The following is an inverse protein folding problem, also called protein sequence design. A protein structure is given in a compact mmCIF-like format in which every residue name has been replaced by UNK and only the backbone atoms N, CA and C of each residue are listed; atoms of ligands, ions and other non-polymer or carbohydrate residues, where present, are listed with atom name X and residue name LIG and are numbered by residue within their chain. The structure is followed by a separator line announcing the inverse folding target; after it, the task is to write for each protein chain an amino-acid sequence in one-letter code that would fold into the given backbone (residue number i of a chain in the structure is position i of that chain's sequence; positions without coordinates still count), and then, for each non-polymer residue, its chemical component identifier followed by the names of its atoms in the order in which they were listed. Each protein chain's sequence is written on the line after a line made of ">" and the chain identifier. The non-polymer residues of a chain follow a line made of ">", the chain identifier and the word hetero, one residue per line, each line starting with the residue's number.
data_IF_560422524137
#
_entry.id   IF_560422524137
#
_cell.length_a   1.000
_cell.length_b   1.000
_cell.length_c   1.000
_cell.angle_alpha   90.00
_cell.angle_beta   90.00
_cell.angle_gamma   90.00
#
_symmetry.space_group_name_H-M   'P 1'
#
loop_
_entity.id
_entity.type
_entity.pdbx_description
1 polymer ?
#
# COMPACT_ATOMS: atom_id res chain seq x y z
N UNK A 1 -16.24 16.04 -19.48
CA UNK A 1 -17.31 15.53 -18.85
C UNK A 1 -17.61 14.09 -18.98
N UNK A 2 -18.01 13.63 -20.12
CA UNK A 2 -18.31 12.26 -20.46
C UNK A 2 -16.53 11.40 -20.38
N UNK A 3 -15.66 12.15 -20.43
CA UNK A 3 -13.78 11.85 -20.31
C UNK A 3 -13.63 10.98 -18.65
N UNK A 4 -13.97 11.77 -18.20
CA UNK A 4 -14.25 11.83 -16.40
C UNK A 4 -15.03 10.66 -15.83
N UNK A 5 -16.21 10.36 -16.01
CA UNK A 5 -17.32 9.04 -15.88
C UNK A 5 -16.80 8.40 -16.51
N UNK A 6 -16.28 8.14 -17.51
CA UNK A 6 -15.68 6.86 -18.17
C UNK A 6 -14.43 6.15 -17.19
N UNK A 7 -13.47 7.17 -17.23
CA UNK A 7 -12.14 7.60 -15.70
C UNK A 7 -12.74 6.59 -14.69
N UNK A 8 -13.73 7.27 -14.34
CA UNK A 8 -14.05 7.19 -12.74
C UNK A 8 -14.85 5.86 -12.71
N UNK A 9 -15.74 5.06 -13.94
CA UNK A 9 -15.72 4.37 -14.50
C UNK A 9 -15.06 2.95 -14.37
N UNK A 10 -13.84 2.86 -14.86
CA UNK A 10 -12.92 2.32 -15.04
C UNK A 10 -11.87 1.78 -13.95
N UNK A 11 -12.48 2.93 -13.30
CA UNK A 11 -11.29 3.02 -12.05
C UNK A 11 -11.91 2.18 -10.78
N UNK A 12 -13.27 2.40 -10.93
CA UNK A 12 -14.44 1.78 -9.77
C UNK A 12 -14.44 0.35 -10.01
N UNK A 13 -14.30 0.03 -11.34
CA UNK A 13 -14.37 -1.32 -11.69
C UNK A 13 -12.86 -1.91 -11.38
N UNK A 14 -12.17 -1.52 -11.78
CA UNK A 14 -10.83 -1.99 -11.02
C UNK A 14 -10.64 -1.89 -9.71
N UNK A 15 -10.81 -0.87 -9.25
CA UNK A 15 -10.63 -0.82 -7.59
C UNK A 15 -11.23 -1.57 -6.75
N UNK A 16 -13.09 -1.94 -7.31
CA UNK A 16 -14.04 -2.66 -6.92
C UNK A 16 -13.80 -3.82 -7.55
N UNK A 17 -13.25 -4.49 -8.41
CA UNK A 17 -12.62 -5.81 -8.17
C UNK A 17 -11.61 -6.87 -7.87
N UNK A 18 -10.77 -5.47 -7.33
CA UNK A 18 -9.14 -5.79 -6.03
C UNK A 18 -10.29 -6.08 -5.09
N UNK A 19 -10.94 -5.18 -4.65
CA UNK A 19 -11.81 -5.58 -2.97
C UNK A 19 -12.56 -6.67 -3.12
N UNK A 20 -13.01 -6.84 -4.10
CA UNK A 20 -14.13 -7.97 -4.08
C UNK A 20 -12.84 -9.47 -4.37
N UNK A 21 -11.91 -9.20 -5.18
CA UNK A 21 -10.98 -10.35 -4.86
C UNK A 21 -10.80 -10.75 -3.48
N UNK A 22 -9.99 -9.49 -2.94
CA UNK A 22 -9.36 -9.82 -1.41
C UNK A 22 -10.33 -10.09 -0.59
N UNK A 23 -11.56 -9.73 -0.54
CA UNK A 23 -13.15 -10.08 0.29
C UNK A 23 -13.36 -11.45 0.12
N UNK A 24 -13.61 -11.95 -1.19
CA UNK A 24 -13.83 -13.28 -1.47
C UNK A 24 -12.65 -14.14 -0.84
N UNK A 25 -11.32 -13.83 -1.53
CA UNK A 25 -9.92 -14.38 -0.88
C UNK A 25 -10.17 -14.37 0.54
N UNK A 26 -10.77 -13.79 1.45
CA UNK A 26 -10.88 -13.53 2.95
C UNK A 26 -11.52 -14.42 3.23
N UNK A 27 -12.84 -14.98 2.54
CA UNK A 27 -13.84 -15.15 3.06
C UNK A 27 -13.65 -17.10 2.66
N UNK A 28 -12.78 -17.21 1.50
CA UNK A 28 -13.07 -18.61 0.92
C UNK A 28 -11.43 -19.74 1.50
N UNK A 29 -10.47 -19.04 2.16
CA UNK A 29 -9.79 -19.27 2.45
C UNK A 29 -9.27 -19.62 3.74
N UNK A 30 -9.70 -20.81 4.55
CA UNK A 30 -9.59 -21.87 5.18
C UNK A 30 -8.32 -21.23 6.17
N UNK A 31 -8.66 -21.07 7.42
CA UNK A 31 -7.35 -20.66 8.43
C UNK A 31 -6.13 -21.70 8.43
N UNK A 32 -6.17 -22.86 8.13
CA UNK A 32 -5.33 -23.84 7.60
C UNK A 32 -4.44 -23.97 6.72
N UNK A 33 -4.90 -23.38 4.93
CA UNK A 33 -4.18 -23.16 3.96
C UNK A 33 -2.91 -23.15 4.38
N UNK A 34 -2.13 -23.81 3.51
CA UNK A 34 -0.57 -23.39 2.84
C UNK A 34 -0.60 -21.76 1.96
N UNK A 35 -1.46 -21.41 2.02
CA UNK A 35 -1.69 -20.37 1.19
C UNK A 35 -2.20 -19.40 1.77
N UNK A 36 -1.24 -18.74 2.95
CA UNK A 36 -1.91 -17.77 3.81
C UNK A 36 -1.55 -16.48 3.51
N UNK A 37 -2.35 -15.74 3.06
CA UNK A 37 -2.05 -14.04 3.10
C UNK A 37 -1.25 -13.77 4.44
N UNK A 38 -0.28 -13.51 4.38
CA UNK A 38 0.96 -12.94 5.23
C UNK A 38 0.51 -11.79 5.35
N UNK A 39 -0.45 -11.30 6.55
CA UNK A 39 -0.84 -10.33 6.94
C UNK A 39 0.10 -9.42 7.83
N UNK A 40 0.99 -9.99 7.49
CA UNK A 40 2.28 -9.35 8.45
C UNK A 40 2.93 -8.18 8.64
N UNK A 41 2.57 -7.66 6.53
CA UNK A 41 3.02 -6.45 6.15
C UNK A 41 2.38 -5.47 6.71
N UNK A 42 2.46 -4.46 7.22
CA UNK A 42 2.08 -2.65 7.58
C UNK A 42 1.34 -2.09 6.86
N UNK A 43 1.73 -2.50 5.03
CA UNK A 43 1.86 -1.87 4.22
C UNK A 43 0.04 -2.33 3.58
N UNK A 44 -0.20 -3.64 4.06
CA UNK A 44 -1.13 -4.47 3.18
C UNK A 44 -2.65 -3.05 4.00
N UNK A 45 -2.40 -2.66 4.98
CA UNK A 45 -3.31 -2.03 5.62
C UNK A 45 -3.61 -0.41 5.54
N UNK A 46 -2.80 -0.12 5.55
CA UNK A 46 -2.54 1.70 3.98
C UNK A 46 -2.88 1.62 2.77
N UNK A 47 -2.30 0.00 2.14
CA UNK A 47 -2.93 0.17 0.65
C UNK A 47 -4.87 -0.52 0.74
N UNK A 48 -5.14 -1.27 1.26
CA UNK A 48 -6.57 -1.37 1.33
C UNK A 48 -7.10 -0.36 1.86
N UNK A 49 -6.69 0.66 2.74
CA UNK A 49 -7.35 1.65 3.06
C UNK A 49 -7.46 3.04 1.84
N UNK A 50 -5.89 2.81 0.68
CA UNK A 50 -6.11 3.60 0.25
C UNK A 50 -7.22 3.31 -1.23
N UNK A 51 -7.31 2.13 -1.32
CA UNK A 51 -8.40 1.17 -2.31
C UNK A 51 -9.75 1.71 -2.05
N UNK A 52 -10.55 1.83 -0.47
CA UNK A 52 -11.53 1.95 -0.15
C UNK A 52 -11.93 3.84 -0.04
N UNK A 53 -10.95 4.50 -0.19
CA UNK A 53 -11.14 5.88 -0.67
C UNK A 53 -11.27 6.24 -1.93
N UNK A 54 -10.25 5.51 -2.80
CA UNK A 54 -10.41 5.48 -4.27
C UNK A 54 -11.49 5.25 -5.10
N UNK A 55 -12.30 4.02 -4.09
CA UNK A 55 -13.76 3.67 -4.51
C UNK A 55 -14.90 4.83 -4.32
N UNK A 56 -14.58 5.46 -3.37
CA UNK A 56 -15.23 6.35 -2.40
C UNK A 56 -14.77 7.43 -4.00
N UNK A 57 -13.58 7.99 -3.78
CA UNK A 57 -13.77 9.42 -5.06
C UNK A 57 -13.88 9.14 -6.01
N UNK A 58 -14.26 7.63 -6.51
CA UNK A 58 -14.87 6.96 -8.21
C UNK A 58 -16.22 7.47 -8.11
N UNK A 59 -16.84 7.18 -6.76
CA UNK A 59 -18.42 7.45 -6.93
C UNK A 59 -18.72 9.36 -7.05
N UNK A 60 -17.85 10.02 -6.72
CA UNK A 60 -18.26 11.08 -6.82
C UNK A 60 -17.97 11.76 -8.06
N UNK A 61 -16.64 11.09 -8.85
CA UNK A 61 -16.07 10.97 -10.10
C UNK A 61 -17.84 10.47 -11.09
N UNK A 62 -18.14 9.39 -10.68
CA UNK A 62 -19.48 8.73 -11.32
C UNK A 62 -20.54 9.90 -11.53
N UNK A 63 -20.93 10.64 -10.11
CA UNK A 63 -22.04 11.06 -10.02
C UNK A 63 -22.06 12.41 -10.77
N UNK A 64 -20.91 12.76 -11.25
CA UNK A 64 -20.92 13.69 -12.95
C UNK A 64 -21.69 13.54 -14.14
N UNK A 65 -22.46 12.08 -14.23
CA UNK A 65 -23.41 11.25 -15.05
C UNK A 65 -24.94 12.21 -15.19
N UNK A 66 -25.01 12.97 -14.63
CA UNK A 66 -26.23 13.56 -14.06
C UNK A 66 -25.80 14.77 -14.44
N UNK A 67 -24.98 15.58 -14.49
CA UNK A 67 -25.19 17.12 -14.93
C UNK A 67 -24.64 16.84 -16.43
N UNK A 68 -24.09 15.26 -17.13
CA UNK A 68 -24.12 15.56 -18.63
C UNK A 68 -25.71 15.38 -19.05
N UNK A 69 -26.48 14.30 -18.53
CA UNK A 69 -27.96 14.46 -18.97
C UNK A 69 -28.95 15.63 -18.71
N UNK A 70 -28.42 16.02 -18.19
CA UNK A 70 -29.52 17.28 -18.02
C UNK A 70 -28.85 18.62 -18.17
N UNK A 71 -27.60 18.58 -18.31
CA UNK A 71 -26.92 19.89 -19.29
C UNK A 71 -26.78 20.59 -18.65
N UNK A 72 -27.12 20.71 -16.96
CA UNK A 72 -27.50 21.98 -16.35
C UNK A 72 -27.25 21.40 -14.69
N UNK A 73 -26.17 22.12 -14.15
CA UNK A 73 -25.66 22.03 -12.69
C UNK A 73 -26.59 23.36 -11.69
N UNK A 74 -26.56 22.67 -10.98
CA UNK A 74 -27.71 23.18 -10.25
C UNK A 74 -27.34 23.00 -8.54
N UNK A 75 -27.65 23.64 -7.54
CA UNK A 75 -27.59 23.60 -5.89
C UNK A 75 -28.75 22.17 -5.33
N UNK A 76 -28.19 21.50 -4.76
CA UNK A 76 -29.25 20.69 -3.99
C UNK A 76 -28.82 19.04 -3.21
N UNK A 77 -29.42 18.49 -3.08
CA UNK A 77 -28.89 17.21 -2.45
C UNK A 77 -27.86 16.36 -3.33
N UNK A 78 -28.28 15.75 -3.95
CA UNK A 78 -27.30 15.47 -5.33
C UNK A 78 -25.78 16.35 -5.49
N UNK A 79 -25.79 17.49 -5.25
CA UNK A 79 -24.82 18.19 -5.71
C UNK A 79 -23.66 17.98 -4.50
N UNK A 80 -24.97 18.42 -3.24
CA UNK A 80 -23.93 17.98 -1.95
C UNK A 80 -24.09 16.31 -1.66
N UNK A 81 -24.05 15.40 -2.19
CA UNK A 81 -23.30 14.02 -2.13
C UNK A 81 -22.57 13.92 -3.38
N UNK A 82 -22.26 14.33 -4.23
CA UNK A 82 -21.24 14.45 -4.90
C UNK A 82 -20.23 15.29 -4.14
N UNK A 83 -20.16 15.98 -3.74
CA UNK A 83 -19.34 17.17 -3.40
C UNK A 83 -18.36 16.34 -1.74
N UNK A 84 -19.56 15.89 -1.15
CA UNK A 84 -19.00 14.96 -0.15
C UNK A 84 -18.78 13.67 -0.53
N UNK A 85 -18.91 13.18 -1.36
CA UNK A 85 -17.88 11.67 -1.94
C UNK A 85 -16.49 12.32 -2.52
N UNK A 86 -16.87 13.15 -3.28
CA UNK A 86 -15.07 13.81 -3.76
C UNK A 86 -14.76 13.86 -3.00
N UNK A 87 -14.94 14.84 -1.86
CA UNK A 87 -14.37 15.63 -0.90
C UNK A 87 -13.38 14.55 0.72
N UNK A 88 -14.14 13.51 0.98
CA UNK A 88 -13.69 11.96 1.72
C UNK A 88 -13.15 11.00 0.87
N UNK A 89 -13.29 11.31 -0.79
CA UNK A 89 -12.14 10.72 -1.37
C UNK A 89 -11.02 11.05 -1.52
N UNK A 90 -10.83 12.53 -2.05
CA UNK A 90 -9.55 13.00 -2.14
C UNK A 90 -8.81 13.30 -0.91
N UNK A 91 -9.37 13.83 -0.10
CA UNK A 91 -8.48 13.38 1.78
C UNK A 91 -8.16 12.89 1.68
N UNK A 92 -8.89 11.87 1.55
CA UNK A 92 -8.57 10.02 2.30
C UNK A 92 -7.51 9.89 1.42
N UNK A 93 -7.42 9.80 0.61
CA UNK A 93 -6.10 9.61 -0.65
C UNK A 93 -5.14 9.74 -0.03
N UNK A 94 -5.10 11.70 0.40
CA UNK A 94 -3.90 12.51 0.52
C UNK A 94 -3.46 12.10 1.39
N UNK A 95 -4.02 11.69 2.53
CA UNK A 95 -3.74 11.38 4.03
C UNK A 95 -3.23 9.97 4.02
N UNK A 96 -3.57 9.19 3.26
CA UNK A 96 -3.50 7.62 3.39
C UNK A 96 -1.69 7.87 2.43
N UNK A 97 -1.72 8.49 1.26
CA UNK A 97 -0.56 8.61 0.71
C UNK A 97 0.37 9.02 1.50
N UNK A 98 0.00 10.23 2.76
CA UNK A 98 1.38 10.53 3.44
C UNK A 98 1.30 9.97 4.85
N UNK A 99 0.21 8.73 5.05
CA UNK A 99 1.09 8.11 6.43
C UNK A 99 1.70 6.63 5.19
N UNK A 100 1.83 6.75 4.19
CA UNK A 100 2.68 5.87 3.57
C UNK A 100 3.96 6.51 3.22
N UNK A 101 4.19 7.67 2.67
CA UNK A 101 5.17 8.43 2.81
C UNK A 101 5.98 8.74 4.05
N UNK A 102 5.21 8.47 5.33
CA UNK A 102 6.12 8.93 6.85
C UNK A 102 6.77 7.18 7.01
N UNK A 103 5.65 6.08 6.57
CA UNK A 103 6.33 4.88 7.12
C UNK A 103 7.42 5.17 6.29
N UNK A 104 7.61 5.28 4.77
CA UNK A 104 9.00 4.71 4.32
C UNK A 104 9.65 5.98 4.86
N UNK A 105 9.65 6.80 4.96
CA UNK A 105 10.77 8.09 5.72
C UNK A 105 10.92 7.39 7.08
N UNK A 106 10.56 6.77 8.04
CA UNK A 106 10.83 6.39 9.29
C UNK A 106 11.59 4.97 9.05
N UNK A 107 11.13 4.06 8.05
CA UNK A 107 12.29 3.31 7.61
C UNK A 107 13.42 3.70 7.02
N UNK A 108 13.20 4.34 5.83
CA UNK A 108 14.46 4.19 5.22
C UNK A 108 15.91 5.85 6.60
N UNK A 109 15.22 6.40 6.85
CA UNK A 109 15.71 7.50 7.95
C UNK A 109 16.48 6.50 9.85
N UNK A 110 15.20 6.47 9.95
CA UNK A 110 15.30 6.30 11.26
C UNK A 110 15.76 4.55 11.76
N UNK A 111 15.29 3.94 10.54
CA UNK A 111 15.96 2.32 10.70
C UNK A 111 14.83 1.66 11.48
N UNK A 112 13.63 2.27 11.72
CA UNK A 112 13.06 1.35 12.96
C UNK A 112 11.55 1.34 12.41
N UNK A 113 11.66 -0.19 12.37
CA UNK A 113 10.40 -0.72 11.95
C UNK A 113 8.94 -0.49 12.79
N UNK A 114 8.35 0.00 12.75
CA UNK A 114 6.80 -0.25 13.87
C UNK A 114 6.08 -1.44 13.64
N UNK A 115 5.49 -1.64 14.65
CA UNK A 115 4.64 -3.28 14.95
C UNK A 115 3.33 -2.88 14.26
N UNK A 116 2.53 -4.00 13.39
CA UNK A 116 1.47 -4.01 12.61
C UNK A 116 0.44 -2.95 13.48
N UNK A 117 0.29 -3.45 14.50
CA UNK A 117 -1.32 -2.75 15.47
C UNK A 117 -1.09 -0.99 15.21
N UNK A 118 0.64 -0.23 14.91
CA UNK A 118 0.49 1.08 15.07
C UNK A 118 -0.17 1.17 13.83
N UNK A 119 -0.17 0.48 12.51
CA UNK A 119 -0.78 1.20 11.28
C UNK A 119 -2.21 1.45 11.74
N UNK A 120 -2.71 0.28 12.52
CA UNK A 120 -4.76 0.62 12.35
C UNK A 120 -4.32 1.71 13.94
N UNK A 121 -3.80 2.41 14.15
CA UNK A 121 -3.82 3.49 14.62
C UNK A 121 -3.97 4.82 14.30
N UNK A 122 -2.88 4.52 13.38
CA UNK A 122 -2.34 5.74 12.14
C UNK A 122 -3.95 6.12 11.29
N UNK A 123 -4.52 4.41 11.11
CA UNK A 123 -5.41 4.60 10.20
C UNK A 123 -6.88 5.70 11.30
N UNK A 124 -6.74 4.85 12.35
CA UNK A 124 -8.26 5.52 12.83
C UNK A 124 -7.59 7.50 13.23
N UNK A 125 -6.92 8.05 13.06
CA UNK A 125 -6.38 9.50 13.03
C UNK A 125 -6.78 9.84 12.04
N UNK A 126 -6.84 9.43 10.86
CA UNK A 126 -6.79 9.58 9.29
C UNK A 126 -8.21 9.94 9.53
N UNK A 127 -8.88 8.76 9.75
CA UNK A 127 -10.76 8.67 9.89
C UNK A 127 -11.13 9.76 10.78
N UNK A 128 -10.34 9.51 11.93
CA UNK A 128 -10.85 10.94 12.70
C UNK A 128 -10.34 12.84 12.10
N UNK A 129 -9.59 12.50 11.58
CA UNK A 129 -9.35 13.88 10.32
C UNK A 129 -10.32 13.79 9.54
N UNK A 130 -10.80 12.77 8.81
CA UNK A 130 -11.56 13.27 7.72
C UNK A 130 -12.88 13.55 8.24
N UNK A 131 -13.09 13.28 9.59
CA UNK A 131 -14.61 12.99 10.19
C UNK A 131 -14.53 14.94 10.45
N UNK A 132 -13.54 15.43 11.11
CA UNK A 132 -13.68 16.40 11.66
C UNK A 132 -13.58 17.51 10.25
N UNK A 133 -12.73 17.42 9.56
CA UNK A 133 -12.50 18.29 8.28
C UNK A 133 -13.71 18.76 6.90
N UNK A 134 -14.64 17.06 7.20
CA UNK A 134 -15.86 16.87 6.74
C UNK A 134 -16.92 17.57 7.36
N UNK A 135 -17.35 16.96 8.26
CA UNK A 135 -18.52 17.67 8.85
C UNK A 135 -18.34 18.54 10.15
N UNK A 136 -17.38 19.39 10.25
CA UNK A 136 -17.20 20.05 11.28
C UNK A 136 -17.67 21.61 10.07
N UNK A 137 -17.30 21.46 8.82
CA UNK A 137 -17.64 22.87 7.94
C UNK A 137 -18.93 22.47 7.42
N UNK A 138 -19.25 21.62 7.65
CA UNK A 138 -20.62 21.65 6.64
C UNK A 138 -21.64 21.59 7.65
N UNK A 139 -21.54 21.99 9.30
CA UNK A 139 -22.24 21.63 10.17
C UNK A 139 -22.55 22.96 10.54
N UNK A 140 -20.97 24.18 10.34
CA UNK A 140 -21.05 25.02 10.87
C UNK A 140 -21.67 26.64 10.31
N UNK A 141 -21.67 26.16 8.50
CA UNK A 141 -22.23 26.78 7.19
C UNK A 141 -23.59 26.18 6.92
N UNK A 142 -24.11 24.98 6.69
CA UNK A 142 -25.54 24.61 6.68
C UNK A 142 -24.93 24.05 5.11
N UNK A 143 -24.09 23.73 5.21
CA UNK A 143 -23.76 23.11 3.79
C UNK A 143 -23.10 24.27 2.42
N UNK A 144 -21.36 23.22 2.39
CA UNK A 144 -20.36 24.06 2.18
C UNK A 144 -20.26 23.60 0.45
N UNK A 145 -20.98 22.75 -0.18
CA UNK A 145 -20.90 22.07 -1.15
C UNK A 145 -21.99 22.71 -2.09
N UNK A 146 -21.56 23.08 -3.62
CA UNK A 146 -21.69 23.94 -4.49
C UNK A 146 -21.29 23.47 -5.77
N UNK A 147 -21.97 24.37 -6.93
CA UNK A 147 -21.38 24.26 -8.20
C UNK A 147 -20.00 24.88 -8.42
N UNK A 148 -19.37 24.35 -8.73
CA UNK A 148 -17.51 24.61 -8.68
C UNK A 148 -17.17 24.38 -10.71
N UNK A 149 -17.95 25.20 -11.22
CA UNK A 149 -17.56 25.28 -12.88
C UNK A 149 -18.36 24.00 -13.34
N UNK A 150 -17.36 23.09 -13.63
CA UNK A 150 -18.43 21.48 -14.33
C UNK A 150 -19.21 20.72 -13.33
N UNK A 151 -18.46 20.57 -11.91
CA UNK A 151 -19.25 19.81 -11.12
C UNK A 151 -19.01 20.23 -9.69
N UNK A 152 -19.53 19.40 -8.45
CA UNK A 152 -20.10 20.24 -7.23
C UNK A 152 -18.79 19.83 -6.11
N UNK A 153 -18.40 20.70 -5.18
CA UNK A 153 -17.71 20.43 -4.77
C UNK A 153 -17.54 21.71 -3.73
N UNK A 154 -16.36 22.18 -2.98
CA UNK A 154 -16.47 23.12 -1.55
C UNK A 154 -16.89 24.43 -2.90
N UNK A 155 -17.81 25.25 -2.51
CA UNK A 155 -18.05 26.77 -3.28
C UNK A 155 -17.75 27.88 -2.43
N UNK A 156 -17.52 27.57 -1.26
CA UNK A 156 -18.19 28.53 -0.17
C UNK A 156 -16.75 29.70 -0.43
N UNK A 157 -15.83 29.48 -0.23
CA UNK A 157 -14.25 30.44 -0.20
C UNK A 157 -13.15 29.66 -0.68
N UNK A 158 -12.17 30.12 -1.41
CA UNK A 158 -10.98 29.88 -2.07
C UNK A 158 -9.89 29.59 -0.67
N UNK A 159 -10.78 30.27 0.71
CA UNK A 159 -9.87 29.71 1.54
C UNK A 159 -10.00 28.29 2.28
N UNK A 160 -11.27 28.09 2.17
CA UNK A 160 -11.75 27.04 3.00
C UNK A 160 -11.18 25.55 1.63
N UNK A 161 -11.19 25.93 0.12
CA UNK A 161 -10.83 25.16 -1.16
C UNK A 161 -9.67 24.22 -0.52
N UNK A 162 -9.07 25.59 -0.29
CA UNK A 162 -7.37 25.55 0.33
C UNK A 162 -7.31 24.81 1.21
N UNK A 163 -7.81 24.99 2.40
CA UNK A 163 -7.58 24.67 3.64
C UNK A 163 -8.32 23.03 4.29
N UNK A 164 -9.49 22.92 3.81
CA UNK A 164 -10.32 21.70 3.70
C UNK A 164 -9.34 20.52 2.49
N UNK A 165 -9.13 21.54 1.72
CA UNK A 165 -8.63 20.02 0.28
C UNK A 165 -6.86 20.10 0.21
N UNK A 166 -7.20 21.02 -0.32
CA UNK A 166 -6.00 21.31 -1.36
C UNK A 166 -4.28 21.30 -0.47
N UNK A 167 -4.33 21.41 0.67
CA UNK A 167 -2.94 21.54 1.51
C UNK A 167 -2.85 20.56 2.33
N UNK A 168 -3.63 19.32 2.31
CA UNK A 168 -3.54 17.67 2.31
C UNK A 168 -2.82 17.21 1.23
N UNK A 169 -3.47 17.54 -0.07
CA UNK A 169 -2.83 16.98 -1.16
C UNK A 169 -1.49 17.73 -1.70
N UNK A 170 -1.06 18.75 -1.58
CA UNK A 170 -0.10 19.41 -1.60
C UNK A 170 0.79 19.40 -0.47
N UNK A 171 0.69 18.81 0.80
CA UNK A 171 1.67 17.80 1.93
C UNK A 171 1.95 16.56 1.74
N UNK A 172 0.76 15.59 1.29
CA UNK A 172 1.15 14.55 0.55
C UNK A 172 2.09 14.46 -0.36
N UNK A 173 1.81 15.51 -1.55
CA UNK A 173 2.88 15.77 -2.73
C UNK A 173 4.34 15.87 -2.08
N UNK A 174 4.53 16.86 -1.55
CA UNK A 174 5.84 17.37 -1.03
C UNK A 174 6.12 15.94 -0.11
N UNK A 175 6.05 15.59 0.82
CA UNK A 175 6.57 13.94 1.81
C UNK A 175 7.01 13.41 0.59
N UNK A 176 5.55 12.89 -0.28
CA UNK A 176 6.18 12.06 -1.60
C UNK A 176 7.41 12.14 -2.26
N UNK A 177 7.67 13.23 -2.55
CA UNK A 177 8.72 14.00 -3.40
C UNK A 177 10.44 13.48 -2.24
N UNK A 178 10.13 14.18 -1.00
CA UNK A 178 11.37 13.51 -0.19
C UNK A 178 11.47 12.73 0.17
N UNK A 179 10.69 11.48 0.03
CA UNK A 179 10.84 10.36 0.46
C UNK A 179 11.47 9.87 -0.94
N UNK A 180 11.01 10.01 -2.15
CA UNK A 180 11.69 9.85 -3.06
C UNK A 180 13.07 9.82 -3.69
N UNK A 181 13.49 11.38 -2.81
CA UNK A 181 14.94 11.99 -3.14
C UNK A 181 15.83 11.56 -1.94
N UNK A 182 15.08 11.17 -0.91
CA UNK A 182 15.78 10.34 0.20
C UNK A 182 16.28 8.73 -0.59
N UNK A 183 15.21 8.32 -1.23
CA UNK A 183 15.43 6.38 -1.85
C UNK A 183 16.69 7.01 -2.91
N UNK A 184 16.98 7.86 -3.89
CA UNK A 184 17.65 8.07 -4.75
C UNK A 184 18.82 8.41 -4.16
N UNK A 185 19.12 9.14 -3.10
CA UNK A 185 20.10 9.18 -2.09
C UNK A 185 20.73 8.01 -1.53
N UNK A 186 19.67 6.82 -0.99
CA UNK A 186 20.28 5.79 -0.24
C UNK A 186 20.54 4.67 -1.59
N UNK A 187 20.06 4.34 -2.25
CA UNK A 187 20.37 4.17 -3.82
C UNK A 187 21.86 4.45 -4.09
N UNK A 188 22.21 5.71 -4.19
CA UNK A 188 23.13 5.91 -4.92
C UNK A 188 24.38 5.99 -4.01
N UNK A 189 24.82 5.72 -2.71
CA UNK A 189 24.84 5.59 -1.99
C UNK A 189 26.45 4.78 -2.59
N UNK A 190 27.54 5.25 -3.15
CA UNK A 190 28.81 4.18 -3.56
C UNK A 190 28.90 3.28 -2.53
N UNK A 191 29.12 2.11 -2.52
CA UNK A 191 29.13 0.94 -1.94
C UNK A 191 31.04 1.31 -1.31
N UNK A 192 31.80 1.25 -0.81
CA UNK A 192 33.26 1.69 -0.98
C UNK A 192 33.70 0.27 -0.79
N UNK A 193 34.35 0.35 -2.19
CA UNK A 193 35.13 -0.53 -2.46
C UNK A 193 36.57 -0.69 -1.93
N UNK A 194 36.35 -1.13 -0.88
CA UNK A 194 37.50 -1.46 0.19
C UNK A 194 39.00 -1.50 -0.41
N UNK A 195 40.14 -0.48 -0.48
CA UNK A 195 41.38 -0.40 -1.50
C UNK A 195 42.30 0.02 -0.60
N UNK A 196 42.21 0.02 0.47
CA UNK A 196 43.56 0.05 0.97
C UNK A 196 43.78 -0.12 2.82
N UNK A 197 44.69 -1.25 3.32
CA UNK A 197 44.07 -1.09 4.87
C UNK A 197 44.41 -0.40 5.82
N UNK A 198 43.39 -0.38 6.54
CA UNK A 198 44.31 0.39 7.67
C UNK A 198 43.57 -0.73 8.98
N UNK A 199 44.38 -1.45 9.70
CA UNK A 199 44.33 -1.82 10.98
C UNK A 199 44.00 -0.85 11.81
N UNK A 200 43.39 -0.80 12.53
CA UNK A 200 42.57 -0.64 14.34
C UNK A 200 41.85 -1.09 14.84
N UNK A 201 42.98 -2.01 15.59
CA UNK A 201 42.66 -2.15 16.51
C UNK A 201 41.91 -1.96 17.35
N UNK A 202 39.96 -2.17 17.68
CA UNK A 202 39.31 -1.54 18.69
C UNK A 202 38.17 -2.07 18.62
N UNK A 203 37.96 -3.05 20.14
CA UNK A 203 37.13 -3.52 20.36
C UNK A 203 35.40 -3.03 20.16
N UNK A 204 34.81 -3.14 19.25
CA UNK A 204 33.95 -3.48 18.65
C UNK A 204 32.98 -4.67 18.35
N UNK A 205 32.12 -5.17 19.06
CA UNK A 205 30.70 -6.16 19.19
C UNK A 205 30.62 -6.12 17.21
N UNK A 206 30.50 -7.95 17.06
CA UNK A 206 30.09 -8.49 16.20
C UNK A 206 28.68 -8.41 16.22
N UNK A 207 28.14 -7.19 15.39
CA UNK A 207 27.17 -6.89 14.58
C UNK A 207 27.61 -8.08 13.14
N UNK A 208 26.74 -9.51 12.91
CA UNK A 208 27.23 -10.13 11.95
C UNK A 208 26.81 -9.38 10.65
N UNK A 209 27.64 -9.17 9.69
CA UNK A 209 27.91 -9.52 8.38
C UNK A 209 27.00 -10.44 7.28
N UNK A 210 26.27 -11.08 8.03
CA UNK A 210 25.39 -12.45 7.97
C UNK A 210 23.81 -12.06 6.48
N UNK A 211 23.49 -10.34 7.55
CA UNK A 211 22.05 -9.68 6.93
C UNK A 211 22.41 -8.98 5.82
N UNK A 212 24.00 -8.60 5.16
CA UNK A 212 24.03 -7.67 3.46
C UNK A 212 23.99 -9.09 2.42
N UNK A 213 23.73 -10.24 2.85
CA UNK A 213 23.73 -11.26 1.33
C UNK A 213 22.43 -11.60 0.88
N UNK A 214 21.74 -10.59 1.43
CA UNK A 214 19.90 -10.95 1.42
C UNK A 214 19.40 -10.13 0.77
N UNK A 215 20.58 -8.73 0.82
CA UNK A 215 20.05 -7.75 0.22
C UNK A 215 19.36 -7.44 -1.03
N UNK A 216 19.40 -8.54 -2.22
CA UNK A 216 18.55 -8.62 -3.95
C UNK A 216 17.16 -8.10 -3.87
N UNK A 217 16.60 -8.82 -2.66
CA UNK A 217 15.44 -9.09 -2.29
C UNK A 217 14.61 -8.16 -1.37
N UNK A 218 15.35 -7.23 -0.46
CA UNK A 218 15.08 -6.34 0.46
C UNK A 218 14.82 -4.93 -0.23
N UNK A 219 15.95 -4.85 -1.86
CA UNK A 219 15.78 -3.44 -2.75
C UNK A 219 15.16 -3.63 -3.09
N UNK A 220 14.86 -4.87 -3.96
CA UNK A 220 13.83 -5.08 -5.11
C UNK A 220 12.18 -4.49 -4.67
N UNK A 221 11.73 -5.13 -3.03
CA UNK A 221 10.99 -4.76 -2.69
C UNK A 221 10.65 -3.48 -2.02
N UNK A 222 11.84 -2.66 -1.68
CA UNK A 222 12.04 -1.13 -1.30
C UNK A 222 11.65 -0.17 -2.73
N UNK A 223 12.00 -0.86 -4.19
CA UNK A 223 11.65 -0.34 -5.60
C UNK A 223 10.57 -0.44 -5.64
N UNK A 224 9.82 -1.59 -5.26
CA UNK A 224 8.28 -2.00 -5.98
C UNK A 224 7.66 -0.92 -5.09
N UNK A 225 7.99 -0.61 -3.59
CA UNK A 225 6.69 0.72 -2.97
C UNK A 225 6.87 1.70 -3.42
N UNK A 226 8.07 1.78 -4.49
CA UNK A 226 8.31 3.49 -4.87
C UNK A 226 7.29 4.09 -5.99
N UNK A 227 6.86 2.77 -6.88
CA UNK A 227 5.95 3.51 -8.15
C UNK A 227 4.18 3.91 -7.61
N UNK A 228 4.20 4.00 -6.13
CA UNK A 228 3.25 4.71 -5.66
C UNK A 228 3.01 5.85 -5.52
N UNK A 229 4.16 6.55 -4.73
CA UNK A 229 4.48 8.02 -4.54
C UNK A 229 4.78 8.37 -5.75
N UNK A 230 5.81 8.29 -7.03
CA UNK A 230 5.13 8.74 -8.45
C UNK A 230 4.21 8.98 -8.72
N UNK A 231 3.10 7.63 -9.21
CA UNK A 231 1.71 8.09 -9.89
C UNK A 231 0.60 8.97 -9.22
N UNK A 232 0.93 8.91 -7.96
CA UNK A 232 0.48 10.23 -6.97
C UNK A 232 0.77 11.47 -7.31
N UNK A 233 2.30 12.03 -7.94
CA UNK A 233 2.55 13.23 -8.21
C UNK A 233 2.30 12.99 -9.47
N UNK A 234 1.95 11.90 -10.46
CA UNK A 234 1.92 12.68 -12.39
C UNK A 234 0.42 12.59 -12.02
N UNK A 235 -0.79 11.97 -11.18
CA UNK A 235 -2.11 12.59 -10.98
C UNK A 235 -2.42 13.96 -10.86
N UNK A 236 -1.72 13.96 -9.66
CA UNK A 236 -2.44 15.31 -8.38
C UNK A 236 -1.66 16.41 -8.97
N UNK A 237 0.07 16.91 -9.70
CA UNK A 237 0.42 17.53 -9.73
C UNK A 237 -0.61 18.62 -10.78
N UNK A 238 -0.93 18.11 -11.83
CA UNK A 238 -1.69 18.84 -13.32
C UNK A 238 -3.01 19.33 -12.73
N UNK A 239 -3.86 18.55 -11.98
CA UNK A 239 -5.31 18.86 -11.75
C UNK A 239 -4.50 20.21 -10.30
N UNK A 240 -3.69 19.83 -9.53
CA UNK A 240 -3.52 21.45 -8.65
C UNK A 240 -3.12 22.24 -9.55
N UNK A 241 -2.31 22.34 -10.35
CA UNK A 241 -1.59 23.24 -11.06
C UNK A 241 -3.11 24.19 -12.18
N UNK A 242 -4.12 23.24 -12.32
CA UNK A 242 -4.93 24.22 -13.40
C UNK A 242 -5.77 24.85 -12.11
N UNK A 243 -6.14 24.17 -10.40
CA UNK A 243 -7.50 24.84 -10.13
C UNK A 243 -6.62 25.75 -9.70
N UNK A 244 -4.84 26.11 -9.00
CA UNK A 244 -3.94 27.20 -8.79
C UNK A 244 -4.04 28.36 -9.75
N UNK A 245 -4.17 27.78 -10.74
CA UNK A 245 -4.59 29.18 -12.17
C UNK A 245 -5.81 29.53 -12.66
N UNK A 246 -6.73 28.88 -11.66
CA UNK A 246 -8.03 29.80 -11.29
C UNK A 246 -8.07 30.45 -10.39
N UNK A 247 -7.62 29.89 -9.35
CA UNK A 247 -7.20 30.69 -8.12
C UNK A 247 -6.71 32.35 -8.48
N UNK A 248 -5.95 32.29 -8.97
CA UNK A 248 -5.05 33.51 -9.70
C UNK A 248 -6.17 34.53 -10.65
N UNK A 249 -7.32 33.74 -10.85
CA UNK A 249 -7.74 34.58 -12.00
C UNK A 249 -7.43 34.57 -13.44
N UNK A 250 -6.65 33.69 -13.84
CA UNK A 250 -6.84 32.80 -14.90
C UNK A 250 -7.57 31.80 -15.74
N UNK A 251 -8.12 32.34 -16.90
CA UNK A 251 -9.38 31.54 -17.60
C UNK A 251 -8.54 29.98 -18.06
N UNK A 252 -8.55 29.19 -16.99
CA UNK A 252 -8.20 27.69 -17.86
C UNK A 252 -9.10 27.12 -18.46
N UNK A 253 -8.60 26.86 -19.95
CA UNK A 253 -9.54 26.29 -21.04
C UNK A 253 -10.28 24.87 -20.27
N UNK A 254 -11.76 24.62 -21.05
CA UNK A 254 -12.42 23.19 -20.75
C UNK A 254 -11.12 22.58 -20.88
N UNK A 255 -10.50 22.36 -21.98
CA UNK A 255 -10.04 20.87 -22.40
C UNK A 255 -8.55 20.54 -21.27
N UNK A 256 -8.27 21.84 -21.00
CA UNK A 256 -7.28 21.35 -19.92
C UNK A 256 -7.56 20.84 -18.74
N UNK A 257 -8.83 21.26 -17.79
CA UNK A 257 -10.10 21.10 -16.58
C UNK A 257 -10.06 19.26 -17.08
N UNK A 258 -10.86 19.09 -18.02
CA UNK A 258 -11.23 18.04 -18.26
C UNK A 258 -10.05 17.27 -18.35
N UNK A 259 -8.69 17.19 -18.95
CA UNK A 259 -7.55 16.60 -19.19
C UNK A 259 -7.00 16.34 -17.73
N UNK A 260 -6.66 17.23 -17.28
CA UNK A 260 -6.13 17.05 -15.94
C UNK A 260 -7.08 15.81 -14.47
N UNK A 261 -8.65 16.46 -15.09
CA UNK A 261 -9.63 15.55 -13.84
C UNK A 261 -9.78 14.38 -14.48
N UNK A 262 -9.82 13.83 -15.95
CA UNK A 262 -9.72 12.24 -16.46
C UNK A 262 -8.73 11.76 -15.82
N UNK A 263 -7.36 13.04 -16.09
CA UNK A 263 -6.63 11.91 -15.23
C UNK A 263 -6.27 11.86 -13.72
N UNK A 264 -6.83 12.60 -13.30
CA UNK A 264 -7.14 12.64 -11.43
C UNK A 264 -7.99 11.36 -11.51
N UNK A 265 -9.17 11.55 -12.15
CA UNK A 265 -10.27 10.43 -11.79
C UNK A 265 -9.55 8.23 -12.05
N UNK A 266 -8.50 8.69 -12.74
CA UNK A 266 -7.78 7.54 -13.10
C UNK A 266 -6.67 7.14 -12.31
N UNK A 267 -6.97 7.86 -11.02
CA UNK A 267 -5.77 7.49 -9.96
C UNK A 267 -6.04 6.25 -9.78
N UNK A 268 -7.57 5.19 -8.77
CA UNK A 268 -7.40 4.10 -8.36
C UNK A 268 -7.35 3.26 -9.55
N UNK A 269 -7.23 3.09 -11.24
CA UNK A 269 -6.60 2.04 -12.03
C UNK A 269 -5.32 2.29 -11.94
N UNK A 270 -4.39 3.29 -11.82
CA UNK A 270 -3.01 3.54 -11.97
C UNK A 270 -2.57 2.68 -10.50
N UNK A 271 -3.19 2.28 -8.96
CA UNK A 271 -2.99 2.16 -7.65
C UNK A 271 -2.92 0.67 -8.09
N UNK A 272 -4.15 0.21 -8.93
CA UNK A 272 -4.72 -1.11 -8.79
C UNK A 272 -3.77 -1.69 -9.75
N UNK A 273 -3.21 -1.52 -10.60
CA UNK A 273 -2.24 -1.65 -12.01
C UNK A 273 -0.83 -2.00 -10.95
N UNK A 274 -0.19 -1.11 -10.44
CA UNK A 274 0.35 -1.00 -9.27
C UNK A 274 0.38 -2.15 -8.25
N UNK A 275 -0.70 -2.43 -7.78
CA UNK A 275 -0.51 -3.39 -6.88
C UNK A 275 -0.77 -4.78 -7.47
N UNK A 276 -1.22 -4.77 -8.38
CA UNK A 276 -0.99 -6.21 -9.96
C UNK A 276 0.38 -6.26 -9.67
N UNK A 277 1.61 -5.12 -9.89
CA UNK A 277 2.72 -5.08 -10.53
C UNK A 277 3.80 -5.29 -8.88
N UNK A 278 3.30 -5.02 -7.85
CA UNK A 278 4.04 -4.90 -6.67
C UNK A 278 4.06 -6.03 -5.94
N UNK A 279 2.69 -6.86 -6.18
CA UNK A 279 2.44 -7.78 -5.33
C UNK A 279 2.23 -9.33 -5.90
N UNK A 280 3.31 -9.74 -6.70
CA UNK A 280 2.82 -11.05 -7.63
C UNK A 280 3.05 -12.36 -7.47
N UNK A 281 3.02 -12.32 -5.50
CA UNK A 281 3.07 -13.36 -5.01
C UNK A 281 1.86 -13.84 -3.99
N UNK A 282 1.10 -13.22 -4.79
CA UNK A 282 -0.91 -13.12 -4.36
C UNK A 282 -1.14 -13.81 -5.38
N UNK A 283 -0.40 -14.05 -6.61
CA UNK A 283 -0.86 -14.90 -7.56
C UNK A 283 -0.15 -16.54 -7.54
N UNK A 284 -1.30 -17.41 -7.29
CA UNK A 284 -0.60 -18.86 -6.88
C UNK A 284 0.60 -19.19 -7.17
N UNK A 285 1.62 -19.10 -7.05
CA UNK A 285 2.67 -19.80 -6.90
C UNK A 285 2.59 -21.09 -6.43
N UNK A 286 2.74 -22.51 -7.19
CA UNK A 286 3.48 -23.44 -6.71
C UNK A 286 4.67 -23.25 -5.46
N UNK A 287 4.80 -24.01 -4.40
CA UNK A 287 5.99 -23.96 -3.82
C UNK A 287 6.67 -24.96 -4.63
N UNK A 288 7.70 -24.46 -5.01
CA UNK A 288 8.79 -25.22 -5.56
C UNK A 288 9.10 -26.37 -5.14
N UNK A 289 9.19 -27.26 -5.21
CA UNK A 289 9.50 -28.61 -4.39
C UNK A 289 11.02 -28.91 -4.50
N UNK A 290 11.62 -28.12 -3.82
CA UNK A 290 13.20 -28.43 -3.35
C UNK A 290 13.31 -30.12 -3.14
N UNK A 291 13.86 -30.63 -3.78
CA UNK A 291 14.01 -32.03 -2.72
C UNK A 291 14.95 -31.98 -1.76
N UNK A 292 16.39 -31.19 -1.67
CA UNK A 292 17.22 -30.67 -0.36
C UNK A 292 16.08 -30.70 0.99
N UNK A 293 15.11 -29.80 1.02
CA UNK A 293 13.97 -29.63 2.11
C UNK A 293 13.68 -30.97 2.69
N UNK A 294 13.29 -31.84 1.77
CA UNK A 294 12.70 -32.94 2.24
C UNK A 294 13.90 -34.05 2.55
N UNK A 295 15.07 -33.95 2.45
CA UNK A 295 15.99 -34.86 2.82
C UNK A 295 16.63 -34.26 3.83
N UNK A 296 16.73 -32.96 4.33
CA UNK A 296 17.46 -32.60 5.35
C UNK A 296 16.32 -32.73 6.63
N UNK A 297 15.00 -32.65 6.23
CA UNK A 297 13.92 -33.35 7.20
C UNK A 297 14.00 -34.60 7.69
N UNK A 298 14.10 -35.60 6.64
CA UNK A 298 14.51 -37.06 7.10
C UNK A 298 15.30 -37.00 7.65
N UNK A 299 16.69 -36.49 7.91
CA UNK A 299 17.83 -36.89 8.61
C UNK A 299 17.88 -36.40 9.98
N UNK A 300 16.89 -35.09 9.99
CA UNK A 300 16.78 -34.64 11.25
C UNK A 300 15.75 -35.29 12.13
N UNK A 301 14.51 -35.77 11.64
CA UNK A 301 14.03 -36.84 12.26
C UNK A 301 14.37 -38.14 12.29
N UNK A 302 15.31 -38.82 11.72
CA UNK A 302 16.26 -39.85 11.94
C UNK A 302 17.21 -39.66 13.20
N UNK A 303 17.72 -38.51 13.43
CA UNK A 303 18.70 -38.19 14.61
C UNK A 303 17.59 -37.88 15.58
N UNK A 304 16.66 -37.32 15.90
CA UNK A 304 15.58 -37.59 16.92
C UNK A 304 15.19 -38.74 17.52
N UNK A 305 15.38 -39.80 16.43
CA UNK A 305 14.58 -41.10 17.09
C UNK A 305 15.87 -41.62 17.54
N UNK A 306 17.39 -41.42 17.28
CA UNK A 306 18.46 -42.65 17.70
C UNK A 306 18.65 -41.65 19.28
N UNK A 307 18.33 -40.01 19.84
CA UNK A 307 17.96 -39.71 20.83
C UNK A 307 17.30 -40.30 22.00
N UNK A 308 16.50 -40.49 21.34
CA UNK A 308 15.39 -40.77 21.97
C UNK A 308 15.31 -42.39 22.96
N UNK A 309 16.59 -43.45 22.39
CA UNK A 309 16.70 -44.49 22.60
C UNK A 309 18.23 -45.06 23.50
N UNK A 310 18.87 -44.09 24.89
CA UNK A 310 19.73 -44.53 25.12
C UNK A 310 19.92 -46.22 25.65
N UNK A 311 21.05 -46.57 25.39
CA UNK A 311 21.58 -48.24 24.96
C UNK A 311 21.59 -48.06 26.80
N UNK A 312 21.31 -48.42 27.85
CA UNK A 312 21.56 -49.19 28.86
C UNK A 312 20.35 -49.96 29.69
N UNK A 313 20.64 -51.36 28.94
CA UNK A 313 20.41 -52.26 30.24
C UNK A 313 21.21 -53.28 29.51
N UNK A 314 22.60 -53.74 30.32
CA UNK A 314 23.03 -55.02 30.58
C UNK A 314 22.03 -55.74 31.27
N UNK A 315 21.87 -57.17 30.68
CA UNK A 315 21.05 -57.95 31.75
C UNK A 315 22.67 -59.03 31.41
N UNK A 316 23.34 -59.71 32.93
CA UNK A 316 24.15 -60.57 33.14
C UNK A 316 23.16 -62.27 32.80
N UNK A 317 24.10 -62.56 32.05
CA UNK A 317 24.06 -64.83 32.25
C UNK A 317 23.29 -65.16 32.79
N UNK A 318 22.11 -65.97 31.82
CA UNK A 318 21.81 -66.85 32.11
C UNK A 318 21.22 -67.66 30.95
N UNK A 319 22.32 -69.33 30.81
CA UNK A 319 22.77 -70.08 30.00
C UNK A 319 21.12 -70.65 29.14
N UNK A 320 20.93 -70.94 27.96
CA UNK A 320 20.45 -72.06 27.27
C UNK A 320 20.94 -71.77 25.17
N UNK A 321 22.29 -72.29 25.04
CA UNK A 321 22.09 -73.83 24.40
C UNK A 321 21.22 -73.35 23.12
N UNK A 322 22.16 -73.86 22.11
CA UNK A 322 22.04 -74.49 20.47
C UNK A 322 21.03 -74.10 19.60
N UNK A 323 20.54 -73.34 18.42
CA UNK A 323 21.80 -74.19 16.89
C UNK A 323 21.85 -73.32 15.96
N UNK A 324 23.13 -73.42 15.13
CA UNK A 324 23.18 -72.89 13.71
C UNK A 324 22.53 -73.98 12.77
N UNK A 325 22.52 -73.93 11.56
CA UNK A 325 22.54 -72.77 10.23
C UNK A 325 21.09 -73.15 9.24
N UNK A 326 20.87 -72.31 8.15
CA UNK A 326 21.05 -73.27 7.30
C UNK A 326 20.31 -71.97 6.02
N UNK A 327 20.63 -71.74 5.26
CA UNK A 327 20.31 -70.58 3.08
C UNK A 327 18.87 -70.83 3.45
N UNK A 328 18.28 -70.16 2.36
CA UNK A 328 17.95 -69.83 1.16
C UNK A 328 17.05 -70.53 0.44
N UNK A 329 15.98 -70.24 -0.81
CA UNK A 329 15.87 -69.25 -1.54
C UNK A 329 14.58 -68.19 -1.49
#
# INVERSE_FOLDING_TARGET
>A
MVFIVVASAVSALAVGGVLLYIAYSAVTIKRDASRRWSTDTHIHYYFLHLMILDFIQTIGGLLSIKWIVEENLYPGAFCTAQGFFTHVGDIGVALSTTAIALHILQVLVLEWRSPPKFALFILAIIWLAILILVIVPNVTQHNIYGPTGYWCWIDESTMEQIGLDYIWMWLAAVLNIISYLLLALVIRRPVPVDGDRFCWRGERERISIQDRAGAPAESARAIQMLFYPLVYIIVVLPISAARFSEFKGHTVPFAVTIFTDTLFALSGLFDTILYAFTRPRLLPRRPSHDPQSVLLARISGARMAHDRFPQDYMPEHGNFVTDWPVRAP
#
